data_IF_319063279670
#
_entry.id   IF_319063279670
#
_cell.length_a   1.000
_cell.length_b   1.000
_cell.length_c   1.000
_cell.angle_alpha   90.00
_cell.angle_beta   90.00
_cell.angle_gamma   90.00
#
_symmetry.space_group_name_H-M   'P 1'
#
loop_
_entity.id
_entity.type
_entity.pdbx_description
1 polymer ?
#
# COMPACT_ATOMS: atom_id res chain seq x y z
N UNK A 1 -37.31 -12.22 -58.99
CA UNK A 1 -38.22 -13.72 -58.68
C UNK A 1 -37.00 -14.18 -57.48
N UNK A 2 -36.31 -13.77 -56.01
CA UNK A 2 -35.72 -14.19 -55.16
C UNK A 2 -36.60 -15.11 -54.15
N UNK A 3 -36.25 -16.16 -54.14
CA UNK A 3 -36.84 -16.90 -53.28
C UNK A 3 -36.70 -16.86 -51.67
N UNK A 4 -37.69 -16.68 -51.46
CA UNK A 4 -37.92 -16.87 -49.74
C UNK A 4 -37.61 -18.32 -49.54
N UNK A 5 -36.72 -18.27 -48.44
CA UNK A 5 -36.24 -19.74 -47.75
C UNK A 5 -37.11 -19.54 -46.76
N UNK A 6 -37.69 -20.85 -46.32
CA UNK A 6 -38.95 -21.67 -45.32
C UNK A 6 -38.07 -20.98 -44.10
N UNK A 7 -38.06 -20.14 -43.24
CA UNK A 7 -38.77 -19.99 -41.85
C UNK A 7 -39.56 -20.42 -41.60
N UNK A 8 -39.32 -21.09 -40.57
CA UNK A 8 -40.14 -21.85 -39.42
C UNK A 8 -41.66 -20.57 -38.42
N UNK A 9 -42.67 -21.28 -38.74
CA UNK A 9 -44.05 -20.54 -38.15
C UNK A 9 -43.61 -20.11 -37.13
N UNK A 10 -42.84 -20.70 -36.05
CA UNK A 10 -42.17 -20.31 -34.74
C UNK A 10 -41.29 -19.09 -34.68
N UNK A 11 -40.35 -19.22 -35.64
CA UNK A 11 -39.17 -18.39 -36.16
C UNK A 11 -39.77 -16.70 -35.61
N UNK A 12 -41.20 -16.45 -36.69
CA UNK A 12 -41.50 -15.13 -37.18
C UNK A 12 -42.46 -14.66 -35.94
N UNK A 13 -43.05 -15.91 -34.86
CA UNK A 13 -43.92 -15.24 -34.11
C UNK A 13 -42.83 -14.47 -33.07
N UNK A 14 -41.62 -14.93 -32.58
CA UNK A 14 -40.60 -15.05 -31.24
C UNK A 14 -40.36 -13.69 -32.09
N UNK A 15 -39.98 -13.29 -33.15
CA UNK A 15 -39.70 -12.15 -33.67
C UNK A 15 -40.52 -10.92 -33.94
N UNK A 16 -41.98 -10.93 -34.31
CA UNK A 16 -43.04 -10.13 -33.54
C UNK A 16 -43.02 -9.58 -31.84
N UNK A 17 -43.07 -10.94 -31.53
CA UNK A 17 -43.47 -10.58 -29.74
C UNK A 17 -41.96 -9.83 -29.08
N UNK A 18 -40.43 -10.19 -29.54
CA UNK A 18 -39.37 -9.63 -29.31
C UNK A 18 -39.61 -7.84 -30.15
N UNK A 19 -39.94 -7.82 -30.84
CA UNK A 19 -40.49 -6.17 -31.76
C UNK A 19 -41.71 -5.78 -31.15
N UNK A 20 -42.06 -6.14 -30.72
CA UNK A 20 -43.20 -5.42 -29.30
C UNK A 20 -42.97 -4.95 -28.03
N UNK A 21 -42.05 -6.12 -27.31
CA UNK A 21 -41.40 -5.37 -26.48
C UNK A 21 -40.63 -4.54 -26.46
N UNK A 22 -39.79 -4.72 -27.29
CA UNK A 22 -38.29 -3.37 -27.63
C UNK A 22 -39.56 -2.05 -27.56
N UNK A 23 -40.59 -2.20 -28.34
CA UNK A 23 -41.18 -0.76 -29.06
C UNK A 23 -41.78 -0.53 -27.87
N UNK A 24 -42.24 -1.21 -26.86
CA UNK A 24 -43.21 -0.78 -25.65
C UNK A 24 -41.64 -0.32 -24.64
N UNK A 25 -40.54 -0.51 -24.39
CA UNK A 25 -39.72 -0.01 -23.88
C UNK A 25 -39.60 1.24 -24.36
N UNK A 26 -39.35 1.21 -25.44
CA UNK A 26 -38.79 2.77 -25.92
C UNK A 26 -40.11 3.60 -25.42
N UNK A 27 -41.63 3.49 -25.59
CA UNK A 27 -42.35 4.49 -25.43
C UNK A 27 -42.72 4.39 -23.21
N UNK A 28 -41.48 2.90 -23.03
CA UNK A 28 -41.90 3.34 -21.13
C UNK A 28 -40.72 4.87 -20.99
N UNK A 29 -39.36 4.40 -21.58
CA UNK A 29 -38.43 5.17 -21.66
C UNK A 29 -38.76 6.38 -21.94
N UNK A 30 -39.69 6.89 -23.22
CA UNK A 30 -40.19 8.28 -22.77
C UNK A 30 -40.61 8.49 -22.12
N UNK A 31 -41.52 8.11 -21.74
CA UNK A 31 -42.20 8.69 -20.52
C UNK A 31 -41.53 9.06 -19.37
N UNK A 32 -40.41 8.06 -19.24
CA UNK A 32 -39.53 8.41 -17.55
C UNK A 32 -38.70 9.63 -18.10
N UNK A 33 -38.32 9.86 -19.54
CA UNK A 33 -37.21 11.08 -19.74
C UNK A 33 -38.23 12.33 -19.53
N UNK A 34 -39.15 12.21 -19.96
CA UNK A 34 -40.61 13.08 -19.67
C UNK A 34 -40.48 13.89 -18.28
N UNK A 35 -39.98 12.94 -17.33
CA UNK A 35 -39.45 13.72 -16.19
C UNK A 35 -38.51 13.58 -15.77
N UNK A 36 -37.89 13.24 -16.26
CA UNK A 36 -36.11 12.80 -15.84
C UNK A 36 -35.37 13.78 -14.46
N UNK A 37 -36.27 15.27 -14.49
CA UNK A 37 -35.68 16.39 -13.31
C UNK A 37 -36.47 15.47 -12.55
N UNK A 38 -37.58 15.27 -11.95
CA UNK A 38 -38.50 14.82 -10.58
C UNK A 38 -37.55 13.67 -9.91
N UNK A 39 -37.70 12.46 -11.12
CA UNK A 39 -36.88 11.02 -11.15
C UNK A 39 -35.26 11.41 -10.66
N UNK A 40 -34.40 12.74 -10.97
CA UNK A 40 -33.31 12.92 -10.45
C UNK A 40 -33.50 13.36 -8.68
N UNK A 41 -34.30 14.51 -8.67
CA UNK A 41 -34.68 14.99 -7.63
C UNK A 41 -34.92 14.08 -6.78
N UNK A 42 -35.96 13.10 -7.06
CA UNK A 42 -36.70 11.98 -5.81
C UNK A 42 -34.71 10.91 -5.68
N UNK A 43 -34.08 10.71 -6.32
CA UNK A 43 -32.73 9.66 -6.41
C UNK A 43 -31.94 10.45 -5.55
N UNK A 44 -31.79 12.01 -5.47
CA UNK A 44 -31.18 12.99 -4.77
C UNK A 44 -31.63 12.61 -3.22
N UNK A 45 -32.71 12.98 -2.86
CA UNK A 45 -33.17 12.99 -1.77
C UNK A 45 -33.16 11.77 -1.04
N UNK A 46 -33.46 10.45 -1.72
CA UNK A 46 -32.68 9.13 -1.06
C UNK A 46 -31.45 9.07 -0.74
N UNK A 47 -30.86 9.67 -1.65
CA UNK A 47 -29.52 9.33 -1.11
C UNK A 47 -29.09 10.11 -0.18
N UNK A 48 -29.65 11.51 0.24
CA UNK A 48 -29.14 12.57 0.86
C UNK A 48 -29.70 12.34 2.06
N UNK A 49 -31.10 11.64 2.62
CA UNK A 49 -31.28 10.84 3.29
C UNK A 49 -30.90 10.06 4.05
N UNK A 50 -29.77 9.48 3.51
CA UNK A 50 -29.74 8.25 3.73
C UNK A 50 -27.55 8.07 4.43
N UNK A 51 -27.47 9.34 4.03
CA UNK A 51 -26.18 10.19 4.36
C UNK A 51 -26.01 11.79 4.36
N UNK A 52 -26.88 11.82 5.19
CA UNK A 52 -26.76 13.11 5.59
C UNK A 52 -25.38 14.70 5.60
N UNK A 53 -24.26 13.33 5.75
CA UNK A 53 -22.94 14.75 5.28
C UNK A 53 -22.85 15.08 4.13
N UNK A 54 -23.32 14.30 3.01
CA UNK A 54 -23.75 14.74 1.39
C UNK A 54 -24.21 16.34 1.14
N UNK A 55 -25.03 16.86 2.05
CA UNK A 55 -25.03 18.23 2.29
C UNK A 55 -24.24 18.97 2.91
N UNK A 56 -24.22 20.31 2.05
CA UNK A 56 -23.73 21.62 3.04
C UNK A 56 -22.07 21.58 1.78
N UNK A 57 -21.92 20.91 0.86
CA UNK A 57 -20.85 21.71 0.01
C UNK A 57 -21.53 21.76 -1.38
N UNK A 58 -22.04 23.22 -1.99
CA UNK A 58 -22.75 23.70 -3.08
C UNK A 58 -21.79 23.02 -4.44
N UNK A 59 -21.11 22.75 -4.18
CA UNK A 59 -20.22 22.12 -5.76
C UNK A 59 -20.55 20.45 -5.99
N UNK A 60 -20.39 19.79 -4.78
CA UNK A 60 -20.54 18.24 -4.23
C UNK A 60 -21.86 18.15 -4.70
N UNK A 61 -22.72 18.97 -4.49
CA UNK A 61 -24.40 18.51 -4.51
C UNK A 61 -24.80 18.97 -6.13
N UNK A 62 -24.04 19.92 -6.49
CA UNK A 62 -24.53 19.69 -8.27
C UNK A 62 -23.80 19.08 -9.13
N UNK A 63 -22.44 18.18 -8.06
CA UNK A 63 -21.67 17.24 -9.20
C UNK A 63 -22.51 15.73 -8.73
N UNK A 64 -23.16 15.89 -7.52
CA UNK A 64 -23.78 14.32 -7.41
C UNK A 64 -25.21 14.36 -8.41
N UNK A 65 -25.78 15.68 -8.41
CA UNK A 65 -27.00 16.16 -9.21
C UNK A 65 -27.04 15.69 -10.74
N UNK A 66 -25.57 16.29 -11.15
CA UNK A 66 -25.55 15.95 -12.04
C UNK A 66 -25.56 14.43 -13.30
N UNK A 67 -24.67 13.87 -11.56
CA UNK A 67 -24.01 12.48 -11.65
C UNK A 67 -25.12 11.38 -11.86
N UNK A 68 -26.32 11.91 -11.10
CA UNK A 68 -27.58 11.06 -11.00
C UNK A 68 -28.16 11.25 -12.67
N UNK A 69 -28.43 12.72 -12.90
CA UNK A 69 -29.23 12.82 -14.18
C UNK A 69 -28.36 12.28 -15.59
N UNK A 70 -27.29 12.51 -16.17
CA UNK A 70 -26.28 11.84 -16.55
C UNK A 70 -26.40 10.21 -16.61
N UNK A 71 -26.44 9.20 -15.88
CA UNK A 71 -26.71 7.65 -15.23
C UNK A 71 -28.32 7.45 -16.07
N UNK A 72 -29.00 8.16 -14.99
CA UNK A 72 -30.55 7.79 -15.50
C UNK A 72 -30.76 8.74 -17.53
N UNK A 73 -29.96 9.36 -18.07
CA UNK A 73 -30.03 9.75 -19.25
C UNK A 73 -29.31 8.55 -20.29
N UNK A 74 -28.04 8.27 -19.53
CA UNK A 74 -27.56 7.06 -20.53
C UNK A 74 -28.02 6.02 -20.12
N UNK A 75 -28.95 5.95 -19.33
CA UNK A 75 -29.54 4.17 -19.47
C UNK A 75 -30.83 4.28 -19.94
N UNK A 76 -31.69 4.98 -20.42
CA UNK A 76 -32.60 5.63 -21.22
C UNK A 76 -31.81 5.69 -22.39
N UNK A 77 -30.91 6.21 -22.89
CA UNK A 77 -30.00 6.34 -24.31
C UNK A 77 -29.85 4.71 -24.95
N UNK A 78 -29.61 4.03 -24.03
CA UNK A 78 -29.72 2.50 -23.96
C UNK A 78 -31.09 1.63 -24.57
N UNK A 79 -32.03 2.14 -24.32
CA UNK A 79 -33.28 1.66 -24.72
C UNK A 79 -33.91 2.18 -25.63
N UNK A 80 -33.49 3.72 -25.90
CA UNK A 80 -34.02 4.23 -26.89
C UNK A 80 -33.00 3.82 -28.47
N UNK A 81 -31.65 3.72 -28.01
CA UNK A 81 -30.47 3.27 -29.27
C UNK A 81 -30.38 2.19 -29.49
N UNK A 82 -30.96 1.26 -28.74
CA UNK A 82 -30.95 -0.38 -28.76
C UNK A 82 -29.34 -1.05 -28.40
N UNK A 83 -28.46 -0.27 -28.00
CA UNK A 83 -27.32 -0.19 -28.17
C UNK A 83 -27.07 -1.20 -27.03
N UNK A 84 -25.56 -1.82 -27.32
CA UNK A 84 -25.41 -2.96 -26.76
C UNK A 84 -24.53 -2.59 -25.15
N UNK A 85 -25.05 -3.35 -23.90
CA UNK A 85 -24.36 -2.57 -23.25
C UNK A 85 -23.26 -2.70 -22.77
N UNK A 86 -22.27 -3.70 -23.39
CA UNK A 86 -20.79 -3.55 -23.84
C UNK A 86 -19.83 -2.28 -24.29
N UNK A 87 -20.90 -1.50 -24.91
CA UNK A 87 -20.46 -0.32 -25.57
C UNK A 87 -20.87 0.92 -24.46
N UNK A 88 -21.48 0.93 -23.77
CA UNK A 88 -21.43 1.17 -22.93
C UNK A 88 -20.31 2.00 -21.71
N UNK A 89 -20.33 3.90 -21.43
CA UNK A 89 -19.28 3.87 -20.66
C UNK A 89 -20.07 5.13 -19.47
N UNK A 90 -19.38 5.20 -18.60
CA UNK A 90 -19.81 5.54 -17.47
C UNK A 90 -19.57 7.48 -17.82
N UNK A 91 -20.94 8.03 -17.23
CA UNK A 91 -20.53 9.18 -17.66
C UNK A 91 -19.99 10.37 -16.79
N UNK A 92 -19.29 10.97 -17.47
CA UNK A 92 -18.68 11.87 -16.80
C UNK A 92 -18.50 12.49 -15.54
N UNK A 93 -19.47 13.09 -15.46
CA UNK A 93 -20.11 13.40 -13.81
C UNK A 93 -20.18 12.36 -12.98
N UNK A 94 -20.20 11.09 -13.22
CA UNK A 94 -20.50 9.77 -12.55
C UNK A 94 -18.97 9.27 -12.35
N UNK A 95 -18.05 9.93 -13.20
CA UNK A 95 -16.39 9.22 -13.06
C UNK A 95 -15.90 10.00 -12.17
N UNK A 96 -16.39 12.13 -12.17
CA UNK A 96 -15.90 13.07 -11.49
C UNK A 96 -16.54 12.89 -9.90
N UNK A 97 -17.30 12.15 -9.99
CA UNK A 97 -18.32 12.31 -8.53
C UNK A 97 -17.37 10.84 -7.74
N UNK A 98 -16.97 9.91 -8.47
CA UNK A 98 -15.78 8.70 -8.07
C UNK A 98 -14.84 9.34 -7.59
N UNK A 99 -13.98 10.55 -8.44
CA UNK A 99 -12.58 10.77 -8.19
C UNK A 99 -12.95 12.10 -7.00
N UNK A 100 -14.27 12.46 -6.85
CA UNK A 100 -14.38 13.02 -5.12
C UNK A 100 -14.56 12.39 -4.22
N UNK A 101 -15.41 11.55 -4.44
CA UNK A 101 -15.91 10.47 -3.29
C UNK A 101 -13.65 9.78 -2.67
N UNK A 102 -13.53 9.26 -3.34
CA UNK A 102 -11.94 9.21 -3.08
C UNK A 102 -11.32 9.57 -2.63
N UNK A 103 -11.03 11.24 -3.36
CA UNK A 103 -10.30 12.21 -2.40
C UNK A 103 -10.60 12.70 -1.04
N UNK A 104 -11.59 12.35 -1.21
CA UNK A 104 -12.31 12.81 0.46
C UNK A 104 -12.39 11.60 1.45
N UNK A 105 -12.16 10.35 1.03
CA UNK A 105 -11.45 9.12 1.64
C UNK A 105 -13.08 8.26 1.85
N UNK A 106 -14.07 8.52 1.29
CA UNK A 106 -15.35 7.83 1.53
C UNK A 106 -15.44 6.77 1.23
N UNK A 107 -15.90 6.29 2.00
CA UNK A 107 -15.79 4.63 1.93
C UNK A 107 -16.75 3.54 0.55
N UNK A 108 -16.09 3.43 0.00
CA UNK A 108 -16.46 2.76 -1.31
C UNK A 108 -17.74 2.18 -1.74
N UNK A 109 -18.03 1.47 -0.34
CA UNK A 109 -19.49 0.73 -0.21
C UNK A 109 -20.40 2.28 -0.43
N UNK A 110 -20.40 2.97 -0.28
CA UNK A 110 -21.10 4.04 -0.37
C UNK A 110 -21.54 4.86 -2.25
N UNK A 111 -20.49 4.21 -2.63
CA UNK A 111 -20.66 4.53 -3.85
C UNK A 111 -21.55 3.21 -4.91
N UNK A 112 -21.27 1.92 -3.89
CA UNK A 112 -21.98 0.81 -4.23
C UNK A 112 -23.65 1.00 -4.18
N UNK A 113 -23.74 1.69 -2.52
CA UNK A 113 -24.95 1.66 -1.76
C UNK A 113 -25.68 2.94 -3.08
N UNK A 114 -25.13 3.97 -3.50
CA UNK A 114 -25.77 5.01 -4.47
C UNK A 114 -26.21 4.31 -5.76
N UNK A 115 -25.24 3.51 -6.21
CA UNK A 115 -25.90 2.84 -7.45
C UNK A 115 -27.03 1.76 -7.24
N UNK A 116 -27.20 1.03 -6.34
CA UNK A 116 -28.16 0.62 -5.77
C UNK A 116 -29.73 1.05 -5.54
N UNK A 117 -29.92 1.94 -4.54
CA UNK A 117 -30.55 2.94 -4.51
C UNK A 117 -31.20 3.68 -5.98
N UNK A 118 -30.43 4.35 -7.10
CA UNK A 118 -30.66 4.93 -8.24
C UNK A 118 -31.15 4.12 -8.90
N UNK A 119 -30.91 2.86 -9.12
CA UNK A 119 -31.48 1.74 -9.97
C UNK A 119 -32.59 1.54 -9.16
N UNK A 120 -33.26 1.52 -7.84
CA UNK A 120 -33.92 0.73 -7.51
C UNK A 120 -35.06 1.35 -7.52
N UNK A 121 -34.93 2.91 -7.58
CA UNK A 121 -35.79 4.32 -8.38
C UNK A 121 -36.28 4.35 -9.65
N UNK A 122 -34.96 4.46 -10.39
CA UNK A 122 -35.58 4.42 -11.76
C UNK A 122 -36.08 3.21 -11.81
N UNK A 123 -36.12 1.65 -11.59
CA UNK A 123 -37.20 0.65 -12.29
C UNK A 123 -38.39 0.82 -11.48
N UNK A 124 -38.47 0.92 -10.43
CA UNK A 124 -39.62 1.24 -9.53
C UNK A 124 -40.35 2.67 -10.59
N UNK A 125 -39.95 3.67 -10.94
CA UNK A 125 -40.31 4.43 -11.95
C UNK A 125 -41.09 3.84 -13.46
N UNK A 126 -40.04 3.14 -14.13
CA UNK A 126 -40.39 2.10 -15.27
C UNK A 126 -41.74 1.41 -14.92
N UNK A 127 -41.94 0.70 -13.97
CA UNK A 127 -42.67 -0.13 -13.49
C UNK A 127 -44.37 0.66 -13.19
N UNK A 128 -43.98 1.35 -12.82
CA UNK A 128 -45.14 3.09 -12.20
C UNK A 128 -46.01 3.26 -13.93
N UNK A 129 -45.07 3.75 -14.91
CA UNK A 129 -44.99 3.85 -16.42
C UNK A 129 -45.82 2.88 -17.24
N UNK A 130 -45.57 1.14 -16.93
CA UNK A 130 -45.74 0.26 -17.14
C UNK A 130 -47.47 -0.05 -16.58
N UNK A 131 -47.54 0.64 -15.48
CA UNK A 131 -48.77 0.15 -14.53
C UNK A 131 -49.97 1.12 -15.22
N UNK A 132 -49.49 2.06 -15.84
CA UNK A 132 -50.78 3.37 -16.40
C UNK A 132 -51.28 2.88 -17.70
N UNK A 133 -50.79 1.35 -18.32
CA UNK A 133 -50.91 1.02 -19.70
C UNK A 133 -51.52 -0.26 -19.03
N UNK A 134 -52.27 -0.37 -20.44
CA UNK A 134 -53.24 -1.82 -20.23
C UNK A 134 -52.53 -3.11 -21.55
N UNK A 135 -51.74 -4.03 -21.00
CA UNK A 135 -51.32 -4.69 -21.53
C UNK A 135 -51.90 -6.39 -21.14
N UNK A 136 -51.37 -6.87 -22.11
CA UNK A 136 -51.78 -8.34 -21.49
C UNK A 136 -50.85 -9.04 -20.66
N UNK A 137 -51.09 -10.41 -20.07
CA UNK A 137 -50.65 -10.95 -18.96
C UNK A 137 -49.13 -11.17 -19.10
N UNK A 138 -48.71 -11.53 -20.70
CA UNK A 138 -47.52 -12.50 -21.24
C UNK A 138 -46.56 -10.67 -22.07
N UNK A 139 -46.91 -10.42 -22.70
CA UNK A 139 -46.44 -9.45 -22.82
C UNK A 139 -45.87 -8.40 -21.47
N UNK A 140 -46.68 -8.00 -20.27
CA UNK A 140 -46.91 -7.39 -18.99
C UNK A 140 -45.29 -8.59 -18.44
N UNK A 141 -45.13 -9.54 -18.16
CA UNK A 141 -44.30 -10.16 -18.09
C UNK A 141 -42.76 -10.48 -18.80
N UNK A 142 -42.83 -10.26 -19.97
CA UNK A 142 -42.20 -10.12 -21.01
C UNK A 142 -41.02 -8.81 -20.81
N UNK A 143 -41.88 -8.02 -21.02
CA UNK A 143 -41.64 -6.17 -20.65
C UNK A 143 -40.91 -5.78 -19.42
N UNK A 144 -41.48 -6.64 -17.72
CA UNK A 144 -40.77 -6.47 -16.81
C UNK A 144 -39.55 -7.47 -16.69
N UNK A 145 -39.44 -8.70 -17.43
CA UNK A 145 -38.58 -9.55 -17.75
C UNK A 145 -37.41 -8.53 -18.29
N UNK A 146 -37.24 -7.77 -19.75
CA UNK A 146 -36.33 -6.90 -20.29
C UNK A 146 -36.15 -6.07 -19.47
N UNK A 147 -36.79 -5.20 -19.17
CA UNK A 147 -36.29 -3.91 -17.92
C UNK A 147 -35.40 -4.37 -16.84
N UNK A 148 -35.85 -5.51 -16.32
CA UNK A 148 -34.94 -5.93 -15.15
C UNK A 148 -33.39 -6.50 -16.06
N UNK A 149 -33.03 -7.25 -17.06
CA UNK A 149 -32.30 -7.45 -17.53
C UNK A 149 -31.15 -6.15 -18.13
N UNK A 150 -32.38 -5.38 -18.99
CA UNK A 150 -31.23 -4.44 -19.30
C UNK A 150 -30.88 -3.03 -18.31
N UNK A 151 -31.41 -3.11 -17.02
CA UNK A 151 -31.35 -2.38 -16.08
C UNK A 151 -30.00 -2.63 -15.38
N UNK A 152 -30.33 -4.05 -14.94
CA UNK A 152 -29.15 -4.71 -14.31
C UNK A 152 -27.66 -4.81 -14.89
N UNK A 153 -27.84 -4.91 -16.49
CA UNK A 153 -26.39 -5.43 -16.98
C UNK A 153 -25.77 -3.32 -17.15
N UNK A 154 -26.56 -2.69 -17.46
CA UNK A 154 -25.97 -1.66 -17.41
C UNK A 154 -25.64 -0.83 -16.19
N UNK A 155 -26.09 -1.38 -15.26
CA UNK A 155 -25.83 -0.71 -13.88
C UNK A 155 -24.57 -1.51 -13.44
N UNK A 156 -24.94 -2.70 -13.68
CA UNK A 156 -22.92 -3.61 -13.93
C UNK A 156 -22.05 -3.06 -14.46
N UNK A 157 -22.32 -2.82 -15.76
CA UNK A 157 -21.02 -2.09 -16.61
C UNK A 157 -20.53 -0.85 -15.96
N UNK A 158 -21.76 -0.04 -15.44
CA UNK A 158 -21.61 1.03 -15.16
C UNK A 158 -20.53 1.98 -13.99
N UNK A 159 -21.31 0.46 -12.95
CA UNK A 159 -20.63 0.50 -11.32
C UNK A 159 -19.23 0.16 -11.42
N UNK A 160 -18.80 -0.91 -12.28
CA UNK A 160 -17.45 -1.60 -12.31
C UNK A 160 -16.52 -0.61 -12.96
N UNK A 161 -16.86 0.22 -14.21
CA UNK A 161 -15.76 1.53 -14.43
C UNK A 161 -15.87 2.34 -13.41
N UNK A 162 -17.02 2.98 -12.67
CA UNK A 162 -16.84 4.08 -11.32
C UNK A 162 -16.08 3.54 -10.73
N UNK A 163 -16.22 2.22 -9.84
CA UNK A 163 -15.24 1.57 -9.03
C UNK A 163 -14.01 1.35 -9.35
N UNK A 164 -13.57 1.26 -10.42
CA UNK A 164 -12.04 1.26 -10.90
C UNK A 164 -11.86 2.68 -10.95
N UNK A 165 -12.55 3.35 -11.39
CA UNK A 165 -11.87 5.49 -11.38
C UNK A 165 -11.55 5.23 -9.88
N UNK A 166 -13.02 5.11 -9.25
CA UNK A 166 -12.08 5.60 -7.71
C UNK A 166 -11.27 4.73 -7.03
N UNK A 167 -10.76 3.84 -6.78
CA UNK A 167 -9.83 2.75 -6.81
C UNK A 167 -8.78 3.25 -7.49
N UNK A 168 -8.63 3.65 -8.96
CA UNK A 168 -7.25 4.42 -9.12
C UNK A 168 -6.79 5.49 -8.54
N UNK A 169 -8.26 6.51 -8.36
CA UNK A 169 -7.77 7.93 -7.68
C UNK A 169 -7.33 8.04 -6.66
N UNK A 170 -8.13 6.62 -5.84
CA UNK A 170 -7.94 6.34 -4.28
C UNK A 170 -6.24 5.96 -4.33
N UNK A 171 -5.46 5.33 -5.00
CA UNK A 171 -4.70 4.73 -4.86
C UNK A 171 -3.43 5.96 -5.71
N UNK A 172 -3.80 6.78 -6.39
CA UNK A 172 -2.83 8.18 -6.82
C UNK A 172 -2.79 8.92 -5.47
N UNK A 173 -4.22 9.06 -4.87
CA UNK A 173 -4.44 9.81 -3.53
C UNK A 173 -2.93 10.00 -2.46
N UNK A 174 -2.99 8.63 -2.35
CA UNK A 174 -2.37 7.45 -1.58
C UNK A 174 -0.82 7.53 -1.06
N UNK A 175 -0.48 7.73 -2.80
CA UNK A 175 0.59 7.64 -3.37
C UNK A 175 1.32 9.32 -3.19
N UNK A 176 0.54 9.90 -3.58
CA UNK A 176 0.67 11.52 -3.58
C UNK A 176 1.45 11.97 -2.20
N UNK A 177 -0.03 11.45 -1.29
CA UNK A 177 0.31 11.41 0.12
C UNK A 177 1.95 11.06 0.87
N UNK A 178 2.15 9.78 0.59
CA UNK A 178 3.57 9.04 0.66
C UNK A 178 4.74 10.07 0.29
N UNK A 179 4.36 10.29 -1.37
CA UNK A 179 5.38 11.12 -1.38
C UNK A 179 5.66 12.72 -0.82
N UNK A 180 4.73 12.89 -0.24
CA UNK A 180 4.49 14.35 0.21
C UNK A 180 5.03 14.05 1.27
N UNK A 181 5.12 12.96 2.56
CA UNK A 181 5.42 12.41 3.86
C UNK A 181 7.21 12.55 3.32
N UNK A 182 7.71 11.55 2.41
CA UNK A 182 8.61 11.33 1.91
C UNK A 182 9.73 12.69 2.34
N UNK A 183 8.86 13.66 1.00
CA UNK A 183 9.80 15.18 0.75
C UNK A 183 9.78 15.83 2.05
N UNK A 184 9.09 16.06 2.67
CA UNK A 184 9.38 16.12 4.44
C UNK A 184 10.03 15.73 5.33
N UNK A 185 10.15 14.62 5.30
CA UNK A 185 11.02 14.01 6.07
C UNK A 185 12.35 14.20 5.66
N UNK A 186 12.98 13.91 4.26
CA UNK A 186 14.32 14.12 3.39
C UNK A 186 14.32 15.91 3.53
N UNK A 187 13.47 17.05 3.82
CA UNK A 187 14.19 18.09 4.05
C UNK A 187 14.24 18.30 5.57
N UNK A 188 13.78 17.53 6.29
CA UNK A 188 14.20 17.51 8.08
C UNK A 188 15.58 16.53 7.87
N UNK A 189 15.70 16.08 7.61
CA UNK A 189 17.16 15.03 7.53
C UNK A 189 18.16 16.46 7.45
N UNK A 190 17.62 16.79 6.22
CA UNK A 190 18.91 17.98 5.64
C UNK A 190 19.48 19.08 6.21
N UNK A 191 17.47 19.99 6.99
CA UNK A 191 17.75 20.95 7.25
C UNK A 191 16.83 21.03 8.55
N UNK A 192 17.17 22.52 9.35
CA UNK A 192 15.91 22.35 10.72
C UNK A 192 14.72 23.41 10.18
N UNK A 193 13.51 22.93 10.19
CA UNK A 193 12.30 23.35 9.97
C UNK A 193 12.29 24.88 10.73
N UNK A 194 11.84 25.95 9.87
CA UNK A 194 11.47 27.14 10.38
C UNK A 194 10.10 27.45 11.92
N UNK A 195 9.88 26.51 11.62
CA UNK A 195 8.72 26.58 12.73
C UNK A 195 8.86 24.62 12.72
N UNK A 196 8.78 24.43 14.16
CA UNK A 196 8.43 23.10 14.67
C UNK A 196 7.49 22.36 14.68
N UNK A 197 6.63 23.23 15.23
CA UNK A 197 5.19 22.82 15.63
C UNK A 197 4.23 22.72 14.15
N UNK A 198 4.64 23.56 13.19
CA UNK A 198 3.98 23.21 11.75
C UNK A 198 4.51 21.94 10.94
N UNK A 199 5.93 21.83 11.37
CA UNK A 199 6.66 20.42 10.98
C UNK A 199 6.04 19.64 11.21
N UNK A 200 6.07 19.41 12.81
CA UNK A 200 5.30 18.30 13.83
C UNK A 200 3.60 18.39 13.43
N UNK A 201 2.98 18.66 12.93
CA UNK A 201 1.59 18.57 12.43
C UNK A 201 1.76 18.56 11.26
N UNK A 202 2.15 18.88 10.10
CA UNK A 202 2.49 18.41 8.62
C UNK A 202 2.89 17.01 8.58
N UNK A 203 3.36 16.04 9.54
CA UNK A 203 4.00 15.37 9.75
C UNK A 203 2.56 14.03 10.31
N UNK A 204 1.97 14.55 11.69
CA UNK A 204 1.61 13.75 12.38
C UNK A 204 2.41 12.81 13.19
N UNK A 205 3.43 13.82 13.64
CA UNK A 205 4.98 12.92 14.08
C UNK A 205 5.45 13.90 14.87
N UNK A 206 5.56 13.46 16.32
CA UNK A 206 6.12 14.60 17.17
C UNK A 206 7.66 14.32 16.78
N UNK A 207 8.21 15.40 16.41
CA UNK A 207 9.78 15.40 16.61
C UNK A 207 10.73 15.78 17.47
N UNK A 208 10.07 15.84 18.93
CA UNK A 208 10.72 16.40 20.27
C UNK A 208 10.56 15.02 20.96
N UNK A 209 9.98 14.28 20.17
CA UNK A 209 10.11 12.85 21.07
C UNK A 209 11.57 12.03 21.03
N UNK A 210 11.36 11.18 22.12
CA UNK A 210 12.80 10.10 21.84
C UNK A 210 11.95 8.96 20.69
N UNK A 211 12.87 8.78 19.80
CA UNK A 211 12.78 8.15 18.60
C UNK A 211 13.93 6.95 18.27
N UNK A 212 13.11 5.82 17.79
CA UNK A 212 14.06 4.70 17.32
C UNK A 212 13.77 4.88 15.84
N UNK A 213 14.85 4.79 14.94
CA UNK A 213 14.73 5.22 13.31
C UNK A 213 15.43 3.78 13.49
N UNK A 214 14.39 3.32 12.23
CA UNK A 214 14.63 1.28 11.76
C UNK A 214 14.66 1.47 10.40
N UNK A 215 15.20 1.14 9.74
CA UNK A 215 15.26 0.70 8.63
C UNK A 215 14.99 -0.56 7.97
N UNK A 216 14.16 -0.68 7.51
CA UNK A 216 13.38 -2.32 7.15
C UNK A 216 13.28 -2.74 5.42
N UNK A 217 13.57 -3.61 4.95
CA UNK A 217 13.53 -4.16 3.44
C UNK A 217 13.45 -5.82 3.55
N UNK A 218 12.67 -6.20 2.61
CA UNK A 218 12.24 -7.54 2.16
C UNK A 218 13.56 -7.99 1.16
N UNK A 219 14.20 -8.96 1.14
CA UNK A 219 15.53 -9.72 0.38
C UNK A 219 14.51 -10.56 -0.34
N UNK A 220 14.86 -10.61 -1.88
CA UNK A 220 13.93 -11.50 -3.04
C UNK A 220 13.42 -10.75 -3.97
N UNK A 221 12.50 -11.57 -5.02
CA UNK A 221 11.67 -10.80 -5.52
C UNK A 221 10.55 -10.46 -4.72
N UNK A 222 10.12 -9.26 -4.48
CA UNK A 222 9.05 -8.92 -3.90
C UNK A 222 7.70 -8.42 -4.82
N UNK A 223 6.32 -9.30 -4.44
CA UNK A 223 5.18 -8.49 -5.12
C UNK A 223 4.92 -7.47 -4.24
N UNK A 224 5.73 -6.11 -5.24
CA UNK A 224 5.26 -4.70 -4.40
C UNK A 224 4.14 -4.46 -3.19
N UNK A 225 3.13 -4.85 -3.94
CA UNK A 225 1.82 -4.40 -3.11
C UNK A 225 1.69 -4.85 -2.04
N UNK A 226 1.76 -6.35 -1.85
CA UNK A 226 2.17 -7.18 -0.32
C UNK A 226 3.35 -7.36 0.45
N UNK A 227 4.70 -6.40 -0.04
CA UNK A 227 5.75 -6.19 0.77
C UNK A 227 5.19 -4.70 1.34
N UNK A 228 4.68 -3.77 1.04
CA UNK A 228 4.50 -2.67 1.03
C UNK A 228 3.56 -2.83 2.39
N UNK A 229 2.20 -3.54 2.12
CA UNK A 229 1.65 -3.76 3.59
C UNK A 229 2.43 -4.48 4.41
N UNK A 230 3.24 -5.31 4.10
CA UNK A 230 3.85 -6.23 5.23
C UNK A 230 4.73 -5.43 5.79
N UNK A 231 5.83 -4.24 5.78
CA UNK A 231 6.42 -3.51 6.30
C UNK A 231 5.59 -2.40 6.74
N UNK A 232 4.23 -2.05 6.57
CA UNK A 232 3.57 -1.06 7.63
C UNK A 232 3.08 -1.82 8.86
N UNK A 233 2.83 -3.41 8.20
CA UNK A 233 2.16 -3.59 9.71
C UNK A 233 3.56 -4.43 10.46
N UNK A 234 4.32 -4.49 10.12
CA UNK A 234 5.74 -4.42 10.87
C UNK A 234 5.79 -3.52 11.65
N UNK A 235 5.82 -2.21 11.21
CA UNK A 235 6.01 -0.94 11.65
C UNK A 235 4.76 -0.90 12.83
N UNK A 236 3.82 -1.23 12.57
CA UNK A 236 2.82 -1.30 13.76
C UNK A 236 2.73 -2.13 14.76
N UNK A 237 3.28 -2.94 14.00
CA UNK A 237 3.66 -4.30 15.54
C UNK A 237 4.46 -3.88 16.45
N UNK A 238 5.90 -3.87 15.77
CA UNK A 238 6.77 -2.63 16.57
C UNK A 238 6.67 -2.14 17.48
N UNK A 239 5.64 -0.99 17.17
CA UNK A 239 4.87 -0.05 17.70
C UNK A 239 4.72 -0.21 19.06
N UNK A 240 3.56 -1.34 18.86
CA UNK A 240 2.94 -1.76 20.02
C UNK A 240 3.64 -2.66 20.83
N UNK A 241 4.45 -3.43 20.15
CA UNK A 241 5.99 -4.49 21.11
C UNK A 241 6.40 -3.81 22.00
N UNK A 242 7.13 -2.50 21.44
CA UNK A 242 8.25 -1.46 21.71
C UNK A 242 7.42 -0.40 22.97
N UNK A 243 6.25 -0.61 22.90
CA UNK A 243 5.14 0.79 23.66
C UNK A 243 5.18 2.02 23.40
N UNK A 244 5.56 2.21 21.80
CA UNK A 244 5.44 3.45 21.57
C UNK A 244 4.71 4.26 22.28
N UNK A 245 4.47 5.16 21.98
CA UNK A 245 3.92 7.11 22.98
C UNK A 245 3.13 7.42 21.42
N UNK A 246 2.61 6.73 20.38
CA UNK A 246 2.13 7.43 19.32
C UNK A 246 2.14 6.50 17.93
N UNK A 247 1.40 7.01 16.93
CA UNK A 247 1.64 6.16 15.86
C UNK A 247 3.23 6.58 15.34
N UNK A 248 3.80 5.12 14.56
CA UNK A 248 4.93 5.03 13.80
C UNK A 248 5.01 6.06 12.42
N UNK A 249 5.90 6.99 12.37
CA UNK A 249 6.48 7.59 11.25
C UNK A 249 6.63 6.40 10.04
N UNK A 250 5.79 5.91 9.41
CA UNK A 250 6.31 4.80 7.84
C UNK A 250 6.66 5.97 7.05
N UNK A 251 7.94 5.85 6.11
CA UNK A 251 7.84 6.41 5.08
C UNK A 251 8.61 5.33 4.03
N UNK A 252 7.70 5.05 3.50
CA UNK A 252 8.20 3.77 2.07
C UNK A 252 9.33 4.47 1.24
N UNK A 253 10.32 3.80 0.59
CA UNK A 253 11.55 4.51 -0.01
C UNK A 253 11.20 4.14 -1.52
N UNK A 254 10.98 2.45 -1.95
CA UNK A 254 10.38 1.67 -2.98
C UNK A 254 9.71 0.48 -2.29
N UNK A 255 9.65 -0.12 -3.45
CA UNK A 255 8.96 -1.27 -3.08
C UNK A 255 8.72 -2.26 -2.43
N UNK A 256 10.39 -2.54 -2.06
CA UNK A 256 10.78 -3.16 -0.59
C UNK A 256 11.60 -2.90 0.75
N UNK A 257 11.55 -1.65 0.38
CA UNK A 257 12.07 -0.54 1.75
C UNK A 257 11.16 0.14 1.97
N UNK A 258 11.49 0.54 3.42
CA UNK A 258 10.74 1.86 4.25
C UNK A 258 11.71 2.07 5.34
N UNK A 259 11.60 3.74 5.53
CA UNK A 259 12.32 3.90 6.97
C UNK A 259 10.93 3.86 8.06
N UNK A 260 11.44 3.75 9.08
CA UNK A 260 10.42 4.00 10.24
C UNK A 260 10.93 4.60 11.21
N UNK A 261 9.83 5.27 12.02
CA UNK A 261 10.31 6.18 13.53
C UNK A 261 9.49 5.52 14.48
N UNK A 262 10.08 5.60 15.73
CA UNK A 262 9.02 4.83 16.64
C UNK A 262 9.21 5.82 17.34
N UNK A 263 8.34 6.51 18.24
CA UNK A 263 7.95 7.19 19.37
C UNK A 263 8.22 6.81 20.43
N UNK A 264 9.32 6.70 21.25
CA UNK A 264 9.58 5.74 22.43
C UNK A 264 9.41 6.76 23.87
N UNK A 265 8.97 6.06 25.02
CA UNK A 265 8.84 6.79 26.40
C UNK A 265 10.96 7.27 26.63
N UNK A 266 10.62 8.05 27.23
CA UNK A 266 12.39 8.74 27.77
C UNK A 266 12.83 6.73 28.42
N UNK A 267 11.75 6.36 29.34
CA UNK A 267 12.55 5.29 30.21
C UNK A 267 12.31 3.48 29.50
N UNK A 268 12.32 3.68 28.29
CA UNK A 268 11.95 2.91 27.62
C UNK A 268 13.14 1.83 27.40
N UNK A 269 13.55 0.70 27.61
CA UNK A 269 15.03 -0.10 27.75
C UNK A 269 14.93 -0.40 26.41
N UNK A 270 16.01 -0.39 25.58
CA UNK A 270 15.53 -1.02 24.21
C UNK A 270 16.78 -2.38 24.52
N UNK A 271 16.18 -3.62 24.63
CA UNK A 271 17.07 -4.68 24.47
C UNK A 271 16.88 -5.45 23.49
N UNK A 272 17.98 -6.62 23.49
CA UNK A 272 17.74 -7.58 22.10
C UNK A 272 17.00 -7.91 22.05
N UNK A 273 16.55 -8.68 23.17
CA UNK A 273 15.21 -9.65 23.29
C UNK A 273 13.89 -9.35 23.10
N UNK A 274 13.86 -7.62 22.94
CA UNK A 274 12.35 -6.95 23.09
C UNK A 274 12.79 -6.49 21.28
N UNK A 275 14.10 -5.84 20.66
CA UNK A 275 13.75 -5.76 19.50
C UNK A 275 13.48 -7.19 18.34
N UNK A 276 14.02 -8.64 18.77
CA UNK A 276 13.33 -9.48 18.23
C UNK A 276 12.12 -9.79 18.34
N UNK A 277 11.74 -9.78 19.52
CA UNK A 277 10.05 -9.29 19.50
C UNK A 277 9.79 -8.54 18.94
N UNK A 278 9.74 -7.80 18.70
CA UNK A 278 9.49 -6.76 17.73
C UNK A 278 9.41 -6.49 16.65
N UNK A 279 10.71 -6.89 15.99
CA UNK A 279 10.40 -7.28 14.41
C UNK A 279 10.10 -8.92 14.50
N UNK A 280 9.76 -9.88 15.28
CA UNK A 280 9.46 -11.05 14.91
C UNK A 280 8.23 -11.33 14.03
N UNK A 281 8.87 -11.53 13.12
CA UNK A 281 7.85 -11.91 11.62
C UNK A 281 7.98 -13.26 11.03
N UNK A 282 7.15 -13.83 9.87
CA UNK A 282 7.27 -15.23 9.92
C UNK A 282 8.11 -15.05 8.74
N UNK A 283 7.82 -13.90 7.78
CA UNK A 283 8.34 -14.16 6.40
C UNK A 283 9.75 -13.94 6.44
N UNK A 284 10.79 -14.87 5.98
CA UNK A 284 12.47 -15.06 6.25
C UNK A 284 13.27 -14.00 5.19
N UNK A 285 12.17 -13.26 4.50
CA UNK A 285 13.25 -12.88 3.47
C UNK A 285 13.57 -11.14 4.34
N UNK A 286 12.19 -11.16 5.41
CA UNK A 286 12.71 -9.43 6.02
C UNK A 286 14.06 -9.72 6.97
N UNK A 287 14.51 -8.22 6.95
CA UNK A 287 15.43 -7.91 7.64
C UNK A 287 15.21 -6.19 8.22
N UNK A 288 15.96 -5.98 9.09
CA UNK A 288 15.88 -5.09 9.74
C UNK A 288 17.02 -4.40 10.44
N UNK A 289 17.30 -2.62 10.30
CA UNK A 289 18.76 -2.76 10.61
C UNK A 289 17.82 -1.46 11.91
N UNK A 290 18.53 -1.11 12.69
CA UNK A 290 18.03 -0.19 14.10
C UNK A 290 19.12 0.45 14.77
N UNK A 291 18.86 1.74 14.48
CA UNK A 291 19.38 2.50 15.36
C UNK A 291 19.77 3.11 16.92
N UNK A 292 20.45 4.19 17.76
CA UNK A 292 19.96 3.93 18.76
C UNK A 292 18.96 4.58 19.78
N UNK A 293 18.20 4.68 20.42
CA UNK A 293 17.00 5.39 20.65
C UNK A 293 17.49 7.19 21.49
N UNK A 294 17.36 8.33 20.62
CA UNK A 294 17.40 9.45 20.91
C UNK A 294 16.29 10.74 20.79
N UNK A 295 16.38 11.61 21.18
CA UNK A 295 15.37 12.64 21.31
C UNK A 295 15.98 13.79 20.64
N UNK A 296 14.65 14.18 20.25
CA UNK A 296 14.76 15.92 19.65
C UNK A 296 14.87 15.25 18.41
N UNK A 297 14.96 16.32 17.18
CA UNK A 297 14.74 16.25 15.64
C UNK A 297 16.43 16.09 15.68
N UNK A 298 17.18 15.98 16.43
CA UNK A 298 18.85 15.58 16.45
C UNK A 298 19.55 14.15 16.47
N UNK A 299 17.83 13.65 17.38
CA UNK A 299 17.87 12.51 17.78
C UNK A 299 17.16 11.61 16.88
N UNK A 300 16.11 12.27 16.01
CA UNK A 300 15.52 11.75 14.69
C UNK A 300 16.27 11.72 13.81
N UNK A 301 17.26 12.42 13.50
CA UNK A 301 18.46 12.20 12.44
C UNK A 301 19.48 11.56 12.90
N UNK A 302 19.77 11.62 13.96
CA UNK A 302 20.90 10.92 14.48
C UNK A 302 20.77 9.14 14.51
N UNK A 303 19.22 8.24 14.92
CA UNK A 303 19.32 7.24 15.25
C UNK A 303 18.48 6.57 13.45
N UNK A 304 18.00 7.57 12.84
CA UNK A 304 18.31 7.05 11.13
C UNK A 304 19.60 6.99 10.52
N UNK A 305 20.60 7.87 10.77
CA UNK A 305 21.78 7.48 10.33
C UNK A 305 22.18 6.29 10.33
N UNK A 306 22.58 6.03 11.74
CA UNK A 306 23.25 4.60 12.26
C UNK A 306 22.09 3.50 11.53
N UNK A 307 20.55 3.83 11.64
CA UNK A 307 20.18 2.64 10.94
C UNK A 307 20.51 2.67 9.52
N UNK A 308 20.55 3.78 8.56
CA UNK A 308 21.22 3.48 7.59
C UNK A 308 22.80 2.87 7.17
N UNK A 309 23.64 3.29 8.46
CA UNK A 309 25.00 2.65 8.26
C UNK A 309 24.81 1.23 8.29
N UNK A 310 23.82 0.70 9.76
CA UNK A 310 23.68 -0.53 9.95
C UNK A 310 23.37 -1.47 9.14
N UNK A 311 22.67 -1.19 8.47
CA UNK A 311 21.96 -1.86 7.18
C UNK A 311 22.85 -1.62 5.90
N UNK A 312 23.70 -0.60 5.59
CA UNK A 312 25.07 -0.88 4.58
C UNK A 312 25.65 -1.97 4.73
N UNK A 313 25.95 -1.97 6.18
CA UNK A 313 27.01 -3.09 6.96
C UNK A 313 26.23 -4.12 6.29
N UNK A 314 25.24 -4.87 7.07
CA UNK A 314 24.32 -6.04 6.52
C UNK A 314 23.76 -6.17 5.83
N UNK A 315 23.75 -5.43 4.41
CA UNK A 315 23.87 -5.97 3.17
C UNK A 315 24.98 -6.71 2.44
N UNK A 316 26.27 -6.77 3.22
CA UNK A 316 27.31 -6.72 2.67
C UNK A 316 27.78 -8.04 3.20
N UNK A 317 27.51 -7.94 4.83
CA UNK A 317 27.75 -9.08 5.64
C UNK A 317 26.74 -10.48 5.08
N UNK A 318 27.56 -11.72 5.46
CA UNK A 318 26.91 -13.10 5.30
C UNK A 318 25.58 -12.89 6.02
N UNK A 319 23.81 -13.32 5.21
CA UNK A 319 23.37 -13.59 5.52
C UNK A 319 22.91 -14.16 7.16
N UNK A 320 22.60 -13.88 8.23
CA UNK A 320 22.83 -14.37 9.35
C UNK A 320 21.52 -13.90 10.61
N UNK A 321 21.48 -12.58 10.75
CA UNK A 321 20.22 -12.08 11.52
C UNK A 321 19.60 -10.95 11.29
N UNK A 322 18.12 -11.59 11.63
CA UNK A 322 17.32 -10.60 10.92
C UNK A 322 17.48 -9.36 11.13
N UNK A 323 17.39 -9.25 12.33
CA UNK A 323 17.48 -7.69 13.53
C UNK A 323 18.86 -7.29 13.51
N UNK A 324 19.46 -5.88 12.65
CA UNK A 324 20.94 -5.53 13.50
C UNK A 324 20.69 -4.75 13.83
N UNK A 325 21.21 -4.39 15.24
CA UNK A 325 21.20 -3.04 15.89
C UNK A 325 22.75 -2.10 15.84
N UNK A 326 22.49 -1.29 15.61
CA UNK A 326 23.59 0.28 15.92
C UNK A 326 24.47 -0.11 17.28
N UNK A 327 24.09 -0.70 18.00
CA UNK A 327 24.76 -0.40 19.85
C UNK A 327 25.88 -1.93 19.47
N UNK A 328 25.14 -2.61 18.28
CA UNK A 328 26.20 -3.91 18.13
C UNK A 328 27.16 -3.91 17.95
N UNK A 329 26.91 -3.06 16.47
CA UNK A 329 27.36 -2.73 15.46
C UNK A 329 28.65 -1.90 14.77
N UNK A 330 27.93 -0.53 15.71
CA UNK A 330 28.10 0.74 15.51
C UNK A 330 29.96 0.94 14.75
N UNK A 331 30.71 0.36 15.61
CA UNK A 331 32.05 0.50 14.78
C UNK A 331 32.20 -0.09 13.80
N UNK A 332 31.53 -1.09 13.42
CA UNK A 332 32.15 -1.80 11.99
C UNK A 332 31.21 -0.46 11.00
N UNK A 333 30.07 -0.88 11.61
CA UNK A 333 29.24 0.33 10.33
C UNK A 333 29.91 1.37 9.88
N UNK A 334 30.30 2.22 10.60
CA UNK A 334 31.60 3.61 11.08
C UNK A 334 32.75 2.98 9.58
N UNK A 335 33.28 1.97 10.14
CA UNK A 335 34.13 1.64 9.25
C UNK A 335 34.23 1.58 8.17
N UNK A 336 33.07 0.70 7.96
CA UNK A 336 32.66 0.11 6.72
C UNK A 336 31.55 1.48 6.25
N UNK A 337 31.49 2.57 6.32
CA UNK A 337 30.57 3.77 5.40
C UNK A 337 31.42 3.98 4.09
N UNK A 338 32.81 4.20 4.29
CA UNK A 338 33.44 3.79 2.61
C UNK A 338 34.54 2.78 2.73
N UNK A 339 33.52 1.89 1.90
CA UNK A 339 34.40 0.21 1.27
C UNK A 339 35.49 0.13 1.36
N UNK A 340 36.08 1.18 0.47
CA UNK A 340 37.17 1.44 -0.43
C UNK A 340 38.48 1.74 0.52
N UNK A 341 38.19 2.50 1.29
CA UNK A 341 38.99 3.48 2.63
C UNK A 341 39.31 2.15 3.58
N UNK A 342 38.05 1.57 4.06
CA UNK A 342 37.99 0.46 5.00
C UNK A 342 38.88 -0.73 4.14
N UNK A 343 38.74 -1.00 3.09
CA UNK A 343 39.47 -2.32 2.78
C UNK A 343 40.64 -1.90 2.33
N UNK A 344 41.21 -0.41 2.14
CA UNK A 344 42.39 -0.43 1.73
C UNK A 344 43.32 -0.34 3.12
N UNK A 345 42.67 -0.13 4.46
CA UNK A 345 43.09 0.00 6.00
C UNK A 345 43.61 -1.37 6.18
N UNK A 346 42.33 -2.32 5.87
CA UNK A 346 42.62 -3.48 6.00
C UNK A 346 43.89 -4.40 5.97
N UNK A 347 43.78 -4.33 4.01
CA UNK A 347 45.14 -5.27 3.77
C UNK A 347 46.63 -4.38 3.87
N UNK A 348 46.39 -2.83 4.33
CA UNK A 348 47.56 -2.63 4.69
C UNK A 348 48.14 -2.53 6.38
N UNK A 349 46.77 -3.31 7.47
CA UNK A 349 46.97 -3.69 8.57
C UNK A 349 47.59 -5.42 8.87
N UNK A 350 46.88 -6.01 7.86
CA UNK A 350 46.94 -7.39 8.35
C UNK A 350 47.89 -8.18 7.31
N UNK A 351 48.16 -7.23 6.10
CA UNK A 351 49.11 -8.03 5.23
C UNK A 351 48.44 -9.21 4.79
N UNK A 352 49.48 -10.36 4.17
CA UNK A 352 48.69 -11.83 3.79
C UNK A 352 48.11 -12.25 4.87
N UNK A 353 48.07 -11.83 6.15
CA UNK A 353 46.73 -11.94 6.83
C UNK A 353 45.13 -11.92 6.77
N UNK A 354 45.24 -10.85 5.01
CA UNK A 354 43.78 -10.21 4.96
C UNK A 354 43.37 -11.24 4.07
N UNK A 355 44.00 -12.26 3.37
CA UNK A 355 43.93 -13.01 2.45
C UNK A 355 42.18 -13.98 2.53
N UNK A 356 41.81 -13.60 1.96
CA UNK A 356 40.04 -14.47 2.04
C UNK A 356 40.30 -15.84 1.57
N UNK A 357 40.76 -16.84 2.61
CA UNK A 357 40.45 -18.04 2.54
C UNK A 357 40.81 -18.70 3.55
N UNK A 358 40.30 -20.35 3.62
CA UNK A 358 40.06 -21.06 5.02
C UNK A 358 41.08 -21.01 5.93
N UNK A 359 42.27 -21.04 5.25
CA UNK A 359 43.43 -21.16 6.26
C UNK A 359 43.72 -19.61 6.89
N UNK A 360 43.51 -18.87 5.98
CA UNK A 360 43.82 -17.73 6.60
C UNK A 360 43.24 -16.70 7.65
N UNK A 361 41.44 -17.39 7.47
CA UNK A 361 40.39 -17.47 8.23
C UNK A 361 40.64 -18.03 10.11
N UNK A 362 40.96 -19.41 9.55
CA UNK A 362 41.38 -19.99 10.91
C UNK A 362 42.52 -19.25 11.88
N UNK A 363 43.46 -18.84 11.18
CA UNK A 363 45.03 -17.82 11.58
C UNK A 363 44.32 -16.75 12.35
N UNK A 364 43.37 -15.96 11.74
CA UNK A 364 42.45 -14.30 12.06
C UNK A 364 41.71 -15.21 12.98
N UNK A 365 40.79 -16.08 13.15
CA UNK A 365 40.20 -16.64 14.11
C UNK A 365 40.90 -16.82 15.72
N UNK A 366 41.79 -17.65 15.26
CA UNK A 366 42.83 -18.40 17.10
C UNK A 366 43.12 -16.67 17.23
N UNK A 367 43.95 -16.00 16.31
CA UNK A 367 44.50 -14.74 16.74
C UNK A 367 43.64 -13.54 17.72
N UNK A 368 42.19 -13.17 17.08
CA UNK A 368 41.23 -12.40 17.70
C UNK A 368 40.90 -13.43 19.08
N UNK A 369 40.97 -14.60 19.15
CA UNK A 369 40.58 -15.49 20.68
C UNK A 369 41.50 -14.87 21.59
N UNK A 370 43.00 -15.03 20.90
CA UNK A 370 44.69 -15.13 21.55
C UNK A 370 44.45 -13.71 21.95
N UNK A 371 44.34 -12.71 21.08
CA UNK A 371 44.17 -11.31 21.91
C UNK A 371 42.88 -10.71 23.01
N UNK A 372 41.90 -11.39 22.67
CA UNK A 372 40.84 -11.25 23.71
C UNK A 372 41.31 -12.19 25.27
N UNK A 373 42.39 -13.65 25.42
CA UNK A 373 41.92 -14.23 26.32
C UNK A 373 43.46 -13.64 27.05
N UNK A 374 44.76 -13.40 25.95
CA UNK A 374 46.07 -13.20 26.74
C UNK A 374 46.43 -14.54 26.84
N UNK A 375 46.04 -16.07 26.60
CA UNK A 375 46.34 -16.96 27.19
C UNK A 375 46.50 -18.40 25.76
N UNK A 376 46.97 -18.99 25.48
CA UNK A 376 47.55 -19.68 24.43
C UNK A 376 46.59 -21.04 24.82
N UNK A 377 46.40 -21.17 26.61
CA UNK A 377 45.92 -22.26 27.13
C UNK A 377 43.84 -22.19 27.42
N UNK A 378 43.93 -20.99 27.02
CA UNK A 378 42.37 -20.40 26.97
C UNK A 378 41.87 -20.36 25.86
N UNK A 379 43.01 -20.18 24.99
CA UNK A 379 42.20 -20.13 23.63
C UNK A 379 42.45 -21.67 23.30
N UNK A 380 43.19 -22.22 23.31
CA UNK A 380 42.93 -23.66 22.87
C UNK A 380 41.82 -24.72 23.24
N UNK A 381 41.62 -24.49 24.71
CA UNK A 381 40.16 -25.04 25.30
C UNK A 381 39.14 -24.36 24.71
N UNK A 382 38.52 -23.29 24.10
CA UNK A 382 37.90 -22.55 23.37
C UNK A 382 37.57 -23.16 22.93
N UNK A 383 38.67 -23.25 21.61
CA UNK A 383 38.61 -23.59 20.11
C UNK A 383 38.48 -25.38 19.90
N UNK A 384 38.57 -25.79 21.10
CA UNK A 384 38.84 -27.14 21.34
C UNK A 384 40.35 -28.13 20.22
N UNK A 385 41.18 -27.32 20.52
CA UNK A 385 42.42 -27.28 20.15
C UNK A 385 43.93 -27.61 20.99
N UNK A 386 44.66 -28.66 20.98
CA UNK A 386 45.89 -28.87 21.90
C UNK A 386 46.04 -27.14 21.57
N UNK A 387 46.91 -26.93 22.75
CA UNK A 387 47.61 -25.69 23.16
C UNK A 387 48.90 -25.05 21.91
N UNK A 388 49.98 -26.68 22.14
CA UNK A 388 50.53 -26.21 20.84
C UNK A 388 49.75 -25.66 19.22
N UNK A 389 49.00 -26.08 18.83
CA UNK A 389 47.88 -25.96 18.08
C UNK A 389 47.78 -24.28 17.82
N UNK A 390 47.25 -24.21 19.04
CA UNK A 390 47.02 -22.51 19.08
C UNK A 390 48.07 -21.62 19.10
N UNK A 391 49.15 -22.43 19.96
CA UNK A 391 50.64 -21.47 20.00
C UNK A 391 51.05 -21.47 18.09
N UNK A 392 50.92 -22.58 17.44
CA UNK A 392 51.56 -22.76 16.65
C UNK A 392 50.75 -21.46 15.30
N UNK A 393 49.14 -21.47 15.27
CA UNK A 393 48.77 -20.68 14.56
C UNK A 393 48.61 -19.08 15.12
N UNK A 394 48.97 -18.82 16.38
CA UNK A 394 49.34 -17.28 16.80
C UNK A 394 50.54 -16.69 16.02
N UNK A 395 51.53 -17.86 15.97
CA UNK A 395 52.60 -17.96 15.11
C UNK A 395 52.54 -17.52 13.78
N UNK A 396 51.88 -18.12 13.33
CA UNK A 396 51.83 -18.05 11.47
C UNK A 396 50.80 -16.69 11.02
N UNK A 397 50.07 -16.50 12.64
CA UNK A 397 49.44 -15.61 12.11
C UNK A 397 50.32 -14.14 12.29
N UNK A 398 51.39 -14.11 13.21
CA UNK A 398 52.47 -13.11 13.87
C UNK A 398 53.13 -12.97 12.06
N UNK A 399 53.52 -13.79 11.38
CA UNK A 399 54.35 -14.61 10.48
C UNK A 399 53.59 -13.52 9.00
N UNK A 400 52.15 -13.57 9.59
CA UNK A 400 51.46 -12.99 7.91
C UNK A 400 50.96 -11.76 7.97
N UNK A 401 50.79 -11.12 9.27
CA UNK A 401 51.09 -9.71 9.87
C UNK A 401 52.39 -8.92 9.82
N UNK A 402 53.35 -9.90 9.68
CA UNK A 402 54.66 -9.51 9.24
C UNK A 402 55.18 -8.68 10.60
N UNK A 403 54.51 -8.58 11.85
CA UNK A 403 54.56 -8.14 13.43
C UNK A 403 54.62 -8.79 14.50
N UNK A 404 55.10 -8.97 15.40
CA UNK A 404 55.25 -9.44 16.89
C UNK A 404 53.54 -8.92 17.18
N UNK A 405 53.22 -9.82 18.08
CA UNK A 405 51.20 -9.57 18.90
C UNK A 405 51.99 -9.33 20.38
#
# INVERSE_FOLDING_TARGET
MSICTTESPYDCVVVEETAAVDRELLAIGAAVRAHLPDLTQEIWQRLTSSAPELRGDDMYEKLLTASIADNVAALLDVFEQGMPISGVHAPTAAEENARRMAQRQAPIVRLVRSYRIAHGRFLARCVEQLATRSYDSDLTLALVARLVDVTFDYIDQVSMQVIATYQRERDHWLLGQAAKRAARVHALLASNPADMDAAESALGYRLRARHLGVVAWLSGEPDAAKSMAELERLASTAARTLKARGQPLFVPRDEALAWIWLPLAQDTQITREALEAAFHDKARSLRVSVGEPAAGLDGFRRTYLQAVQTQNLALIATPGTRVTAFAEVGALALICSDRDTARSWVLATLNDLAIDDEPHARLRETLQLYLTTGSYTVTAERMLLHKNTAQYRVGKAEEALGAPI
#
